data_IF_966374701124
#
_entry.id   IF_966374701124
#
_cell.length_a   1.000
_cell.length_b   1.000
_cell.length_c   1.000
_cell.angle_alpha   90.00
_cell.angle_beta   90.00
_cell.angle_gamma   90.00
#
_symmetry.space_group_name_H-M   'P 1'
#
loop_
_entity.id
_entity.type
_entity.pdbx_description
1 polymer ?
#
# COMPACT_ATOMS: atom_id res chain seq x y z
N UNK A 1 54.86 32.57 61.42
CA UNK A 1 53.76 32.21 60.44
C UNK A 1 52.56 31.10 60.73
N UNK A 2 51.53 32.01 62.01
CA UNK A 2 50.27 31.92 61.64
C UNK A 2 49.31 30.20 60.93
N UNK A 3 49.15 29.90 62.24
CA UNK A 3 47.59 29.26 62.10
C UNK A 3 46.65 29.07 60.29
N UNK A 4 46.32 27.97 60.46
CA UNK A 4 44.91 27.20 61.26
C UNK A 4 44.29 25.85 61.03
N UNK A 5 44.44 24.61 62.01
CA UNK A 5 43.70 23.79 61.98
C UNK A 5 42.15 24.41 61.65
N UNK A 6 41.34 24.13 60.41
CA UNK A 6 39.96 24.08 60.67
C UNK A 6 39.23 22.93 61.34
N UNK A 7 38.57 22.81 62.21
CA UNK A 7 37.24 22.16 62.38
C UNK A 7 36.47 22.42 61.22
N UNK A 8 35.93 21.45 60.32
CA UNK A 8 34.49 21.06 59.90
C UNK A 8 33.94 20.64 61.08
N UNK A 9 32.40 21.55 61.47
CA UNK A 9 31.29 21.42 62.15
C UNK A 9 30.00 20.59 60.87
N UNK A 10 30.10 19.27 60.97
CA UNK A 10 29.20 18.46 59.94
C UNK A 10 27.62 18.83 61.13
N UNK A 11 26.61 19.57 59.86
CA UNK A 11 25.48 19.51 60.63
C UNK A 11 24.79 18.54 60.01
N UNK A 12 24.17 17.72 61.20
CA UNK A 12 22.98 16.96 60.58
C UNK A 12 21.97 17.02 59.73
N UNK A 13 21.49 16.84 58.27
CA UNK A 13 20.27 17.16 58.14
C UNK A 13 19.75 15.72 58.15
N UNK A 14 18.46 16.39 58.36
CA UNK A 14 17.36 15.84 59.21
C UNK A 14 16.84 15.07 57.99
N UNK A 15 16.61 13.43 57.81
CA UNK A 15 15.46 12.77 57.13
C UNK A 15 14.23 13.61 57.15
N UNK A 16 14.40 14.45 55.83
CA UNK A 16 12.92 14.26 54.99
C UNK A 16 12.12 13.21 54.29
N UNK A 17 10.99 13.04 54.42
CA UNK A 17 10.25 12.02 54.07
C UNK A 17 9.93 12.13 52.09
N UNK A 18 10.44 10.72 51.92
CA UNK A 18 10.37 9.97 50.77
C UNK A 18 8.94 10.16 50.20
N UNK A 19 8.52 11.31 49.90
CA UNK A 19 7.58 10.86 49.05
C UNK A 19 8.03 10.15 47.90
N UNK A 20 7.06 8.75 47.84
CA UNK A 20 6.77 8.02 46.43
C UNK A 20 6.00 8.51 45.44
N UNK A 21 6.67 9.38 44.90
CA UNK A 21 5.73 9.84 43.50
C UNK A 21 5.54 8.41 42.61
N UNK A 22 3.74 8.59 42.85
CA UNK A 22 3.64 7.45 41.90
C UNK A 22 3.42 8.39 40.08
N UNK A 23 4.08 7.74 39.47
CA UNK A 23 4.22 8.73 38.05
C UNK A 23 3.40 7.15 36.77
N UNK A 24 2.11 7.80 37.41
CA UNK A 24 1.04 6.94 36.24
C UNK A 24 1.98 7.49 35.12
N UNK A 25 2.39 6.47 34.01
CA UNK A 25 2.75 6.85 33.00
C UNK A 25 1.89 7.44 31.87
N UNK A 26 2.06 8.71 31.15
CA UNK A 26 0.91 9.19 30.65
C UNK A 26 -0.05 8.19 29.58
N UNK A 27 -1.41 7.89 29.66
CA UNK A 27 -2.02 7.47 28.56
C UNK A 27 -1.67 7.76 26.49
N UNK A 28 -0.94 7.46 26.49
CA UNK A 28 -1.18 8.13 24.87
C UNK A 28 -2.06 7.14 24.19
N UNK A 29 -2.99 8.27 24.12
CA UNK A 29 -4.27 7.92 23.09
C UNK A 29 -4.01 8.08 22.09
N UNK A 30 -3.80 7.25 20.53
CA UNK A 30 -3.79 7.64 19.58
C UNK A 30 -5.10 8.09 18.63
N UNK A 31 -5.43 8.70 18.83
CA UNK A 31 -7.11 8.94 17.61
C UNK A 31 -6.57 8.70 16.48
N UNK A 32 -6.68 7.30 15.57
CA UNK A 32 -7.04 7.55 14.61
C UNK A 32 -8.30 7.18 13.80
N UNK A 33 -7.77 8.25 12.64
CA UNK A 33 -9.10 8.95 11.78
C UNK A 33 -9.17 8.03 10.79
N UNK A 34 -10.93 7.42 11.24
CA UNK A 34 -11.61 6.84 10.27
C UNK A 34 -11.91 6.85 9.36
N UNK A 35 -11.67 5.91 8.21
CA UNK A 35 -11.56 6.69 6.39
C UNK A 35 -13.56 7.32 6.38
N UNK A 36 -13.67 7.99 5.86
CA UNK A 36 -14.78 8.83 5.77
C UNK A 36 -15.40 7.60 4.47
N UNK A 37 -16.72 6.82 5.07
CA UNK A 37 -16.94 6.15 4.32
C UNK A 37 -17.67 7.07 2.76
N UNK A 38 -17.48 6.28 1.41
CA UNK A 38 -17.49 7.02 0.54
C UNK A 38 -16.60 7.55 -0.52
N UNK A 39 -15.35 8.09 0.37
CA UNK A 39 -14.20 8.38 -0.18
C UNK A 39 -13.30 7.67 -0.69
N UNK A 40 -12.68 7.46 -1.34
CA UNK A 40 -11.41 6.24 -1.86
C UNK A 40 -10.28 6.73 -0.52
N UNK A 41 -9.79 5.54 -0.62
CA UNK A 41 -8.37 5.94 0.74
C UNK A 41 -7.27 5.41 -0.16
N UNK A 42 -7.32 4.59 -1.55
CA UNK A 42 -6.43 4.91 -2.37
C UNK A 42 -6.81 4.71 -3.96
N UNK A 43 -6.84 5.42 -4.93
CA UNK A 43 -6.58 5.45 -5.93
C UNK A 43 -5.21 5.53 -6.80
N UNK A 44 -5.64 4.98 -8.25
CA UNK A 44 -4.16 4.97 -9.27
C UNK A 44 -4.83 4.97 -10.55
N UNK A 45 -4.62 5.98 -11.30
CA UNK A 45 -4.51 5.94 -13.00
C UNK A 45 -3.94 5.80 -13.52
N UNK A 46 -2.05 5.18 -13.14
CA UNK A 46 -1.00 5.68 -13.71
C UNK A 46 -0.67 7.12 -14.69
N UNK A 47 -1.49 7.83 -14.65
CA UNK A 47 -1.33 9.20 -15.39
C UNK A 47 -0.23 9.72 -15.42
N UNK A 48 -0.11 9.65 -14.36
CA UNK A 48 0.86 11.01 -13.44
C UNK A 48 2.69 11.09 -13.66
N UNK A 49 2.66 9.54 -14.07
CA UNK A 49 4.08 8.81 -14.03
C UNK A 49 4.65 9.31 -15.80
N UNK A 50 4.06 9.46 -16.49
CA UNK A 50 4.53 8.65 -17.89
C UNK A 50 4.76 9.96 -18.99
N UNK A 51 4.50 11.26 -18.67
CA UNK A 51 5.24 12.17 -18.70
C UNK A 51 4.95 12.24 -20.79
N UNK A 52 3.68 11.58 -21.14
CA UNK A 52 3.51 11.18 -22.31
C UNK A 52 4.37 10.11 -23.32
N UNK A 53 5.23 9.37 -22.47
CA UNK A 53 5.81 8.12 -22.99
C UNK A 53 5.25 7.07 -21.88
N UNK A 54 5.74 5.87 -22.24
CA UNK A 54 5.32 4.50 -22.29
C UNK A 54 6.78 4.23 -21.46
N UNK A 55 6.33 3.79 -19.71
CA UNK A 55 7.71 3.53 -19.00
C UNK A 55 7.63 1.75 -19.36
N UNK A 56 9.01 1.30 -19.54
CA UNK A 56 9.35 0.21 -20.47
C UNK A 56 10.20 -0.53 -18.64
N UNK A 57 9.95 -1.83 -18.44
CA UNK A 57 10.94 -1.96 -17.66
C UNK A 57 10.97 -2.05 -16.33
N UNK A 58 10.16 -1.12 -15.78
CA UNK A 58 10.24 -0.58 -14.51
C UNK A 58 10.01 -1.06 -13.40
N UNK A 59 11.47 -0.85 -12.58
CA UNK A 59 11.13 -1.52 -11.46
C UNK A 59 10.72 -0.74 -10.07
N UNK A 60 10.57 0.39 -10.19
CA UNK A 60 10.05 1.28 -9.29
C UNK A 60 9.18 2.33 -9.53
N UNK A 61 8.10 2.57 -8.86
CA UNK A 61 6.97 3.72 -9.00
C UNK A 61 7.16 4.81 -7.94
N UNK A 62 6.58 5.81 -7.92
CA UNK A 62 6.33 6.28 -6.75
C UNK A 62 5.66 5.69 -5.96
N UNK A 63 4.96 5.49 -5.95
CA UNK A 63 3.49 4.48 -4.86
C UNK A 63 4.07 3.00 -5.14
N UNK A 64 4.69 2.53 -6.18
CA UNK A 64 4.80 1.23 -6.56
C UNK A 64 6.21 -0.02 -6.27
N UNK A 65 6.50 -0.61 -6.42
CA UNK A 65 7.38 -1.20 -7.06
C UNK A 65 7.37 -2.85 -7.11
N UNK A 66 7.95 -2.86 -8.11
CA UNK A 66 8.39 -4.59 -8.45
C UNK A 66 8.66 -5.53 -7.62
N UNK A 67 8.21 -6.55 -7.11
CA UNK A 67 8.87 -7.73 -6.33
C UNK A 67 9.63 -8.56 -7.44
N UNK A 68 8.80 -9.21 -8.18
CA UNK A 68 9.05 -10.67 -9.04
C UNK A 68 8.91 -10.29 -10.38
N UNK A 69 9.97 -10.53 -11.48
CA UNK A 69 9.70 -10.59 -12.63
C UNK A 69 9.67 -9.17 -13.48
N UNK A 70 8.76 -8.53 -14.44
CA UNK A 70 9.05 -7.57 -14.92
C UNK A 70 7.65 -6.53 -15.08
N UNK A 71 7.37 -5.74 -15.26
CA UNK A 71 6.28 -4.73 -15.59
C UNK A 71 6.18 -3.59 -15.87
N UNK A 72 5.52 -3.24 -17.18
CA UNK A 72 5.09 -2.16 -17.73
C UNK A 72 4.58 -1.17 -17.45
N UNK A 73 4.78 -0.03 -17.20
CA UNK A 73 3.31 0.95 -17.63
C UNK A 73 3.62 1.51 -18.87
N UNK A 74 2.61 0.94 -19.52
CA UNK A 74 2.17 1.80 -20.43
C UNK A 74 1.35 2.46 -20.63
N UNK A 75 1.54 3.79 -22.02
CA UNK A 75 0.34 4.22 -22.75
C UNK A 75 -0.52 3.86 -23.67
N UNK A 76 -2.00 3.75 -23.47
CA UNK A 76 -2.91 2.92 -24.48
C UNK A 76 -3.07 3.80 -25.97
N UNK A 77 -2.88 3.58 -26.95
CA UNK A 77 -2.89 4.67 -28.42
C UNK A 77 -4.56 4.86 -28.74
N UNK A 78 -5.44 4.04 -27.65
CA UNK A 78 -7.01 4.30 -27.62
C UNK A 78 -7.33 5.27 -26.90
N UNK A 79 -8.37 5.55 -27.43
CA UNK A 79 -9.34 6.95 -26.53
C UNK A 79 -10.12 6.23 -25.51
N UNK A 80 -9.93 6.68 -24.19
CA UNK A 80 -10.70 6.23 -22.74
C UNK A 80 -10.04 5.06 -22.09
N UNK A 81 -8.43 4.46 -22.42
CA UNK A 81 -7.49 3.82 -22.01
C UNK A 81 -6.29 5.14 -21.54
N UNK A 82 -5.99 5.45 -20.59
CA UNK A 82 -4.92 6.08 -20.43
C UNK A 82 -3.62 5.65 -20.15
N UNK A 83 -2.59 5.81 -18.91
CA UNK A 83 -1.63 5.20 -18.89
C UNK A 83 -2.33 3.36 -18.10
N UNK A 84 -1.49 2.18 -18.00
CA UNK A 84 -1.92 1.09 -17.81
C UNK A 84 -0.63 0.10 -17.31
N UNK A 85 -1.17 -0.10 -15.95
CA UNK A 85 -0.15 -1.80 -15.98
C UNK A 85 -0.40 -2.78 -16.34
N UNK A 86 0.75 -3.04 -17.62
CA UNK A 86 0.40 -4.72 -18.20
C UNK A 86 1.68 -5.63 -16.75
N UNK A 87 0.81 -6.31 -16.48
CA UNK A 87 1.89 -7.60 -16.04
C UNK A 87 2.55 -8.69 -16.73
N UNK A 88 2.29 -8.81 -17.91
CA UNK A 88 3.12 -9.26 -18.81
C UNK A 88 4.65 -9.32 -18.68
N UNK A 89 5.48 -7.93 -18.64
CA UNK A 89 6.59 -7.73 -18.77
C UNK A 89 6.79 -7.97 -19.82
N UNK A 90 8.66 -7.95 -20.22
CA UNK A 90 9.53 -8.40 -21.45
C UNK A 90 10.21 -9.49 -21.21
N UNK A 91 10.56 -10.26 -19.92
CA UNK A 91 11.51 -10.99 -19.40
C UNK A 91 10.88 -12.58 -19.61
N UNK A 92 9.40 -12.65 -19.70
CA UNK A 92 8.60 -13.61 -20.36
C UNK A 92 8.82 -14.45 -19.15
N UNK A 93 8.79 -13.59 -17.57
CA UNK A 93 8.90 -13.96 -16.15
C UNK A 93 7.11 -12.73 -16.11
N UNK A 94 6.04 -12.88 -15.83
CA UNK A 94 5.14 -11.83 -15.06
C UNK A 94 5.74 -11.31 -14.24
N UNK A 95 5.11 -10.25 -13.73
CA UNK A 95 5.42 -8.97 -13.01
C UNK A 95 4.77 -9.38 -11.61
N UNK A 96 5.23 -9.13 -10.47
CA UNK A 96 4.44 -8.98 -9.35
C UNK A 96 4.72 -7.58 -9.06
N UNK A 97 3.63 -6.88 -8.74
CA UNK A 97 3.70 -5.64 -8.70
C UNK A 97 3.25 -4.72 -8.08
N UNK A 98 3.34 -4.03 -6.03
CA UNK A 98 3.03 -4.09 -5.10
C UNK A 98 3.07 -2.63 -4.82
N UNK A 99 2.48 -2.29 -3.92
CA UNK A 99 2.37 -0.63 -3.00
C UNK A 99 3.65 -0.73 -2.27
N UNK A 100 4.39 0.42 -2.40
CA UNK A 100 5.65 0.23 -1.19
C UNK A 100 5.70 0.42 0.20
N UNK A 101 4.24 1.31 0.14
CA UNK A 101 3.44 1.69 2.09
C UNK A 101 1.96 0.40 1.97
N UNK A 102 2.13 0.04 3.11
CA UNK A 102 0.58 -0.67 3.25
C UNK A 102 -0.60 0.25 3.73
N UNK A 103 -2.04 0.04 3.20
CA UNK A 103 -3.01 1.04 3.74
C UNK A 103 -3.58 0.29 4.89
N UNK A 104 -4.03 0.79 5.64
CA UNK A 104 -4.61 0.50 7.09
C UNK A 104 -6.01 0.38 6.63
N UNK A 105 -6.72 -1.18 7.05
CA UNK A 105 -7.71 -1.49 7.01
C UNK A 105 -8.33 -1.67 8.60
N UNK A 106 -9.59 -0.86 8.58
CA UNK A 106 -10.03 -1.08 9.95
C UNK A 106 -11.55 -1.95 10.34
N UNK A 107 -11.34 -3.06 11.23
CA UNK A 107 -12.21 -3.58 11.33
C UNK A 107 -13.73 -3.21 11.38
N UNK A 108 -14.54 -4.15 11.24
CA UNK A 108 -16.30 -3.96 10.70
C UNK A 108 -16.15 -2.73 9.46
N UNK A 109 -15.14 -2.67 8.59
CA UNK A 109 -15.72 -1.25 7.83
C UNK A 109 -15.72 -2.63 6.74
N UNK A 110 -16.59 -2.51 5.51
CA UNK A 110 -16.46 -3.21 4.04
C UNK A 110 -15.52 -2.14 3.37
N UNK A 111 -14.96 -2.69 2.27
CA UNK A 111 -13.81 -2.22 1.07
C UNK A 111 -14.19 -2.56 -0.01
N UNK A 112 -15.01 -1.62 -0.89
CA UNK A 112 -14.93 -2.38 -2.12
C UNK A 112 -13.92 -1.48 -2.80
N UNK A 113 -12.93 -2.94 -3.56
CA UNK A 113 -11.99 -2.16 -4.65
C UNK A 113 -12.32 -2.29 -6.17
N UNK A 114 -12.19 -1.46 -6.87
CA UNK A 114 -12.51 -1.64 -8.51
C UNK A 114 -11.58 -1.26 -8.90
N UNK A 115 -11.35 -1.66 -10.28
CA UNK A 115 -10.22 -1.50 -11.18
C UNK A 115 -10.76 -2.15 -12.53
N UNK A 116 -10.14 -1.33 -13.94
CA UNK A 116 -10.29 -1.94 -15.11
C UNK A 116 -9.16 -3.13 -15.84
N UNK A 117 -9.96 -3.65 -16.21
CA UNK A 117 -8.80 -4.89 -16.45
C UNK A 117 -9.27 -5.48 -18.55
N UNK A 118 -8.04 -5.73 -18.96
CA UNK A 118 -8.03 -6.13 -20.11
C UNK A 118 -7.20 -7.22 -20.75
N UNK A 119 -7.11 -7.80 -21.70
CA UNK A 119 -5.98 -7.78 -22.74
C UNK A 119 -5.17 -7.03 -23.40
N UNK A 120 -3.97 -7.00 -23.58
CA UNK A 120 -3.36 -6.04 -24.14
C UNK A 120 -3.33 -6.64 -25.59
N UNK A 121 -2.70 -7.96 -26.19
CA UNK A 121 -3.05 -8.42 -26.72
C UNK A 121 -4.18 -9.23 -27.48
N UNK A 122 -5.33 -9.10 -26.60
CA UNK A 122 -6.13 -10.39 -27.26
C UNK A 122 -6.34 -11.70 -26.69
N UNK A 123 -5.41 -12.10 -25.79
CA UNK A 123 -5.06 -13.56 -25.60
C UNK A 123 -5.70 -13.91 -24.50
N UNK A 124 -6.07 -15.24 -24.10
CA UNK A 124 -6.40 -15.07 -22.52
C UNK A 124 -5.31 -14.82 -21.62
N UNK A 125 -5.36 -14.35 -20.79
CA UNK A 125 -4.67 -14.22 -19.34
C UNK A 125 -5.49 -13.37 -17.85
N UNK A 126 -4.33 -14.06 -17.32
CA UNK A 126 -4.82 -14.31 -16.09
C UNK A 126 -3.69 -13.94 -14.93
N UNK A 127 -4.41 -12.70 -13.76
CA UNK A 127 -3.84 -12.52 -13.03
C UNK A 127 -4.19 -12.44 -11.41
N UNK A 128 -3.81 -12.57 -10.33
CA UNK A 128 -4.38 -12.05 -9.28
C UNK A 128 -4.07 -10.87 -8.56
N UNK A 129 -5.21 -10.18 -7.94
CA UNK A 129 -4.81 -9.21 -6.75
C UNK A 129 -5.22 -9.53 -5.28
N UNK A 130 -4.42 -9.17 -4.49
CA UNK A 130 -3.85 -9.95 -3.42
C UNK A 130 -3.85 -8.60 -2.27
N UNK A 131 -5.15 -8.84 -1.43
CA UNK A 131 -4.29 -7.31 -0.34
C UNK A 131 -4.87 -8.25 1.00
N UNK A 132 -4.03 -8.33 1.49
CA UNK A 132 -3.70 -9.22 2.90
C UNK A 132 -3.86 -10.52 2.84
N UNK A 133 -4.64 -11.23 3.42
CA UNK A 133 -4.96 -12.70 3.74
C UNK A 133 -5.94 -12.65 2.11
N UNK A 134 -6.56 -11.49 1.71
CA UNK A 134 -7.78 -12.02 0.66
C UNK A 134 -7.25 -11.74 -0.72
N UNK A 135 -7.55 -12.61 -2.03
CA UNK A 135 -7.09 -12.55 -2.99
C UNK A 135 -8.34 -12.33 -4.03
N UNK A 136 -8.56 -11.93 -5.19
CA UNK A 136 -9.03 -11.92 -6.37
C UNK A 136 -8.78 -12.85 -7.45
N UNK A 137 -8.73 -13.30 -8.28
CA UNK A 137 -8.69 -13.78 -9.39
C UNK A 137 -9.34 -13.44 -10.36
N UNK A 138 -8.27 -12.71 -11.80
CA UNK A 138 -8.71 -11.55 -12.79
C UNK A 138 -8.64 -12.42 -13.68
N UNK A 139 -9.77 -12.50 -14.71
CA UNK A 139 -9.50 -13.25 -16.14
C UNK A 139 -9.71 -12.46 -17.23
N UNK A 140 -8.94 -12.24 -18.54
CA UNK A 140 -9.41 -11.47 -19.38
C UNK A 140 -8.90 -12.35 -20.59
N UNK A 141 -9.42 -11.95 -21.56
CA UNK A 141 -9.27 -12.06 -23.60
C UNK A 141 -9.62 -10.78 -24.53
N UNK A 142 -10.31 -9.77 -23.60
CA UNK A 142 -10.72 -8.85 -24.93
C UNK A 142 -9.65 -7.96 -24.33
N UNK A 143 -9.17 -6.68 -25.39
CA UNK A 143 -8.73 -5.56 -25.29
C UNK A 143 -9.70 -4.18 -25.09
N UNK A 144 -10.51 -4.61 -24.98
CA UNK A 144 -11.34 -3.67 -24.44
C UNK A 144 -11.85 -3.83 -23.02
N UNK A 145 -11.53 -2.73 -21.87
CA UNK A 145 -11.27 -2.60 -20.89
C UNK A 145 -13.15 -3.08 -20.26
N UNK A 146 -12.88 -3.90 -19.25
CA UNK A 146 -13.87 -4.37 -18.31
C UNK A 146 -13.20 -3.83 -16.79
N UNK A 147 -14.77 -3.48 -15.90
CA UNK A 147 -14.70 -3.03 -14.66
C UNK A 147 -14.56 -4.22 -13.73
N UNK A 148 -14.11 -4.75 -13.16
CA UNK A 148 -13.70 -5.60 -12.19
C UNK A 148 -14.25 -5.02 -10.71
N UNK A 149 -15.17 -5.54 -9.69
CA UNK A 149 -15.12 -5.08 -8.49
C UNK A 149 -15.43 -6.16 -7.58
N UNK A 150 -14.74 -6.23 -6.52
CA UNK A 150 -14.73 -6.74 -5.49
C UNK A 150 -15.01 -5.99 -4.01
N UNK A 151 -15.15 -7.17 -2.94
CA UNK A 151 -15.12 -6.59 -1.89
C UNK A 151 -14.69 -7.45 -0.66
N UNK A 152 -13.70 -6.90 0.25
CA UNK A 152 -13.70 -7.50 0.96
C UNK A 152 -14.24 -6.77 2.52
N UNK A 153 -14.02 -7.49 3.92
CA UNK A 153 -13.62 -6.98 5.10
C UNK A 153 -12.80 -7.63 6.06
N UNK A 154 -12.43 -7.06 7.01
CA UNK A 154 -11.31 -7.60 7.66
C UNK A 154 -11.15 -7.64 9.27
N UNK A 155 -11.59 -8.67 10.25
CA UNK A 155 -11.82 -8.82 11.77
C UNK A 155 -10.92 -7.82 12.98
N UNK A 156 -9.97 -7.59 12.14
CA UNK A 156 -8.80 -7.01 12.92
C UNK A 156 -8.16 -5.86 12.25
N UNK A 157 -8.03 -4.63 12.60
CA UNK A 157 -7.15 -3.52 11.99
C UNK A 157 -5.88 -4.47 11.42
N UNK A 158 -5.94 -3.89 10.14
CA UNK A 158 -4.76 -4.63 9.14
C UNK A 158 -4.42 -3.60 8.31
N UNK A 159 -2.95 -3.98 8.32
CA UNK A 159 -1.91 -3.27 7.63
C UNK A 159 -1.27 -3.84 6.36
N UNK A 160 -2.14 -3.52 5.50
CA UNK A 160 -2.03 -4.79 3.98
C UNK A 160 -1.42 -3.77 2.74
N UNK A 161 -0.56 -4.27 2.36
CA UNK A 161 -0.15 -4.00 0.57
C UNK A 161 -1.35 -4.60 -0.41
N UNK A 162 -1.16 -3.10 -1.57
CA UNK A 162 -2.15 -3.85 -2.78
C UNK A 162 -0.97 -4.27 -3.66
N UNK A 163 -1.38 -6.08 -4.17
CA UNK A 163 -0.79 -6.35 -4.97
C UNK A 163 -1.22 -6.57 -6.10
N UNK A 164 -0.93 -6.97 -7.53
CA UNK A 164 -0.86 -7.66 -8.57
C UNK A 164 -0.12 -8.59 -9.27
N UNK A 165 -0.09 -9.90 -9.42
CA UNK A 165 0.36 -10.80 -9.76
C UNK A 165 0.17 -11.07 -11.00
N UNK A 166 0.96 -11.04 -12.42
CA UNK A 166 0.44 -12.11 -13.69
C UNK A 166 0.76 -13.26 -13.20
N UNK A 167 -0.22 -14.31 -13.83
CA UNK A 167 -0.19 -15.66 -13.59
C UNK A 167 0.26 -16.12 -15.37
N UNK A 168 0.49 -15.37 -16.07
CA UNK A 168 0.64 -16.02 -17.80
C UNK A 168 2.25 -16.08 -18.11
N UNK A 169 2.14 -16.58 -18.92
CA UNK A 169 3.45 -17.20 -19.41
C UNK A 169 3.72 -16.47 -21.13
N UNK A 170 4.95 -16.06 -21.56
CA UNK A 170 5.52 -15.06 -22.47
C UNK A 170 5.51 -14.44 -22.67
N UNK A 171 5.19 -13.07 -21.92
CA UNK A 171 4.65 -11.86 -22.16
C UNK A 171 3.79 -11.59 -22.78
N UNK A 172 2.93 -12.25 -22.00
CA UNK A 172 1.35 -11.79 -22.34
C UNK A 172 0.70 -11.84 -20.56
N UNK A 173 0.37 -10.54 -20.66
CA UNK A 173 0.05 -9.97 -19.88
C UNK A 173 -1.23 -9.71 -19.38
N UNK A 174 -2.01 -8.99 -18.38
CA UNK A 174 -3.40 -8.53 -18.11
C UNK A 174 -2.96 -6.92 -18.05
N UNK A 175 -3.34 -6.12 -18.18
CA UNK A 175 -3.61 -4.75 -18.64
C UNK A 175 -4.36 -3.97 -17.40
N UNK A 176 -4.08 -3.08 -16.27
CA UNK A 176 -4.98 -2.82 -15.22
C UNK A 176 -4.85 -1.16 -15.27
N UNK A 177 -5.57 -0.87 -14.93
CA UNK A 177 -6.09 0.50 -14.92
C UNK A 177 -7.17 1.28 -13.98
N UNK A 178 -7.51 2.38 -13.70
CA UNK A 178 -8.40 2.56 -12.33
C UNK A 178 -8.80 2.35 -11.45
N UNK A 179 -7.23 1.95 -10.62
CA UNK A 179 -7.60 1.08 -8.98
C UNK A 179 -8.25 2.25 -7.97
N UNK A 180 -9.40 1.44 -7.54
CA UNK A 180 -9.94 2.54 -6.27
C UNK A 180 -10.00 1.40 -5.49
N UNK A 181 -9.98 1.74 -3.88
CA UNK A 181 -10.62 1.61 -2.71
C UNK A 181 -10.88 2.21 -1.78
N UNK A 182 -12.35 1.66 -1.98
CA UNK A 182 -13.17 2.62 -1.17
C UNK A 182 -14.10 2.13 0.12
N UNK A 183 -14.17 2.60 1.07
CA UNK A 183 -14.95 2.01 2.42
C UNK A 183 -16.11 2.76 2.17
N UNK A 184 -16.86 1.30 1.96
CA UNK A 184 -18.52 1.54 1.89
C UNK A 184 -19.12 1.02 3.32
N UNK A 185 -20.82 1.31 2.90
CA UNK A 185 -21.56 0.71 3.91
C UNK A 185 -21.67 -1.06 4.05
#
# INVERSE_FOLDING_TARGET
>A
MKNYLRTLVIPSLALAGMATAQTTPPELKFEVDRPEIGKPIFEETFEGGLRGHSAYAVEAFERWQVTEGTVNILRSPKQGIGGYLDLGGYTRNPGTFQTRLPLLFLPDTRYEVSFDSFSPNGKSNTAILEIGSRSLRIETHSKSPKRVTGTFTFAEATQARILFRGLGQNNVGVGIDNIRITPVH
#
